data_IF_829415025841
#
_entry.id   IF_829415025841
#
_cell.length_a   1.000
_cell.length_b   1.000
_cell.length_c   1.000
_cell.angle_alpha   90.00
_cell.angle_beta   90.00
_cell.angle_gamma   90.00
#
_symmetry.space_group_name_H-M   'P 1'
#
loop_
_entity.id
_entity.type
_entity.pdbx_description
1 polymer ?
#
# COMPACT_ATOMS: atom_id res chain seq x y z
N UNK A 1 -19.31 -10.26 -2.70
CA UNK A 1 -17.63 -10.33 -3.00
C UNK A 1 -17.01 -8.66 -2.59
N UNK A 2 -16.21 -8.66 -2.12
CA UNK A 2 -15.59 -7.38 -1.63
C UNK A 2 -14.61 -6.59 -2.82
N UNK A 3 -14.40 -5.49 -2.84
CA UNK A 3 -13.57 -4.66 -3.70
C UNK A 3 -11.97 -4.78 -2.89
N UNK A 4 -11.62 -4.84 -3.66
CA UNK A 4 -9.60 -4.76 -3.21
C UNK A 4 -9.12 -2.95 -3.67
N UNK A 5 -8.29 -2.64 -3.47
CA UNK A 5 -7.68 -1.44 -3.65
C UNK A 5 -6.47 -1.69 -3.50
N UNK A 6 -5.80 -1.41 -4.65
CA UNK A 6 -3.82 -1.98 -4.75
C UNK A 6 -3.59 -0.66 -5.38
N UNK A 7 -2.51 -0.42 -3.96
CA UNK A 7 -1.63 1.37 -3.86
C UNK A 7 -0.32 0.72 -4.66
N UNK A 8 0.01 1.59 -5.93
CA UNK A 8 1.36 1.23 -6.56
C UNK A 8 2.14 2.42 -6.32
N UNK A 9 3.41 2.30 -6.29
CA UNK A 9 4.41 3.41 -6.10
C UNK A 9 4.47 4.54 -7.19
N UNK A 10 3.09 5.04 -8.05
CA UNK A 10 3.57 6.11 -8.49
C UNK A 10 2.85 7.56 -7.94
N UNK A 11 2.98 8.27 -8.76
CA UNK A 11 2.17 9.97 -8.27
C UNK A 11 1.13 9.78 -7.94
N UNK A 12 0.93 9.88 -6.26
CA UNK A 12 -0.82 10.21 -5.96
C UNK A 12 -1.06 11.48 -5.13
N UNK A 13 -1.87 12.08 -5.64
CA UNK A 13 -2.83 13.01 -4.97
C UNK A 13 -4.35 12.74 -4.17
N UNK A 14 -4.22 12.65 -3.24
CA UNK A 14 -5.33 12.93 -2.08
C UNK A 14 -6.27 13.42 -2.68
N UNK A 15 -7.41 13.01 -3.05
CA UNK A 15 -9.01 13.88 -3.62
C UNK A 15 -10.06 13.51 -2.95
N UNK A 16 -10.89 13.98 -2.74
CA UNK A 16 -12.46 13.75 -2.23
C UNK A 16 -12.70 12.49 -3.04
N UNK A 17 -12.78 12.04 -4.27
CA UNK A 17 -13.34 11.50 -5.04
C UNK A 17 -12.57 9.86 -4.90
N UNK A 18 -11.42 10.07 -4.43
CA UNK A 18 -10.37 8.66 -4.14
C UNK A 18 -10.70 8.39 -2.54
N UNK A 19 -11.24 9.04 -1.50
CA UNK A 19 -11.67 8.87 -0.32
C UNK A 19 -12.58 8.35 -0.28
N UNK A 20 -13.97 8.19 -1.14
CA UNK A 20 -15.23 8.01 -1.37
C UNK A 20 -15.38 6.35 -1.92
N UNK A 21 -13.78 6.67 -3.10
CA UNK A 21 -13.93 4.97 -3.70
C UNK A 21 -12.83 3.84 -2.66
N UNK A 22 -12.35 4.54 -1.76
CA UNK A 22 -11.78 3.68 -0.75
C UNK A 22 -12.42 3.42 0.68
N UNK A 23 -13.55 4.00 0.63
CA UNK A 23 -14.29 3.70 1.63
C UNK A 23 -14.83 2.63 1.85
N UNK A 24 -14.46 1.76 2.70
CA UNK A 24 -15.19 0.21 2.45
C UNK A 24 -14.49 -0.88 1.83
N UNK A 25 -12.89 -0.06 1.23
CA UNK A 25 -12.32 -0.90 0.77
C UNK A 25 -11.31 -1.95 1.41
N UNK A 26 -10.90 -2.82 0.88
CA UNK A 26 -9.61 -3.48 1.04
C UNK A 26 -8.35 -3.38 0.80
N UNK A 27 -7.22 -2.91 1.13
CA UNK A 27 -6.01 -2.33 0.60
C UNK A 27 -5.10 -3.18 1.10
N UNK A 28 -4.15 -3.53 -0.55
CA UNK A 28 -2.99 -3.74 -0.21
C UNK A 28 -1.92 -2.45 -0.85
N UNK A 29 -0.71 -2.81 0.01
CA UNK A 29 0.17 -1.63 -0.86
C UNK A 29 1.05 -2.64 -1.57
N UNK A 30 1.40 -1.97 -2.57
CA UNK A 30 2.96 -2.78 -3.52
C UNK A 30 3.94 -1.92 -4.02
N UNK A 31 5.11 -2.05 -3.05
CA UNK A 31 6.38 -1.56 -2.87
C UNK A 31 6.10 -0.07 -2.54
N UNK A 32 6.56 0.87 -2.92
CA UNK A 32 6.41 2.15 -2.73
C UNK A 32 4.91 2.75 -2.16
N UNK A 33 3.99 1.83 -2.43
CA UNK A 33 2.78 2.64 -2.18
C UNK A 33 1.79 2.38 -1.33
N UNK A 34 3.02 1.79 0.42
CA UNK A 34 3.32 1.80 1.37
C UNK A 34 2.82 3.28 2.27
N UNK A 35 3.72 4.05 0.87
CA UNK A 35 3.56 5.31 1.27
C UNK A 35 2.60 6.61 1.61
N UNK A 36 1.33 6.06 0.17
CA UNK A 36 -0.15 6.37 -0.04
C UNK A 36 -0.68 5.53 0.78
N UNK A 37 -0.60 4.66 1.62
CA UNK A 37 -1.52 4.43 2.86
C UNK A 37 -1.51 4.93 4.25
N UNK A 38 0.03 5.33 4.11
CA UNK A 38 0.14 6.28 5.00
C UNK A 38 -0.40 7.98 5.15
N UNK A 39 -0.33 8.46 3.94
CA UNK A 39 -0.89 9.82 3.01
C UNK A 39 -2.21 9.50 3.57
N UNK A 40 -3.30 8.61 3.27
CA UNK A 40 -4.17 8.27 2.93
C UNK A 40 -4.93 8.02 4.55
N UNK A 41 -4.32 7.54 5.35
CA UNK A 41 -4.85 6.87 6.94
C UNK A 41 -4.93 5.59 6.50
N UNK A 42 -4.68 4.62 5.96
CA UNK A 42 -5.40 3.59 5.63
C UNK A 42 -4.06 2.37 6.03
N UNK A 43 -4.14 1.19 6.17
CA UNK A 43 -3.82 -0.18 7.15
C UNK A 43 -4.20 -0.72 5.98
N UNK A 44 -2.83 -1.01 5.15
CA UNK A 44 -2.94 -2.32 4.07
C UNK A 44 -3.04 -3.64 4.99
N UNK A 45 -4.54 -4.80 4.25
CA UNK A 45 -4.21 -5.87 4.62
C UNK A 45 -2.60 -6.79 4.27
N UNK A 46 -2.20 -6.44 3.55
CA UNK A 46 -0.69 -6.90 2.63
C UNK A 46 -0.33 -5.93 2.19
N UNK A 47 1.07 -6.15 2.35
CA UNK A 47 2.65 -5.12 1.48
C UNK A 47 3.43 -5.95 0.66
N UNK A 48 3.18 -6.00 -0.41
CA UNK A 48 3.67 -6.78 -1.12
C UNK A 48 4.92 -6.39 -2.18
N UNK A 49 6.02 -6.56 -2.58
CA UNK A 49 7.33 -5.92 -2.71
C UNK A 49 8.62 -6.96 -3.23
N UNK A 50 9.89 -5.96 -4.11
CA UNK A 50 10.90 -6.31 -3.73
C UNK A 50 11.57 -5.61 -2.81
N UNK A 51 10.86 -4.49 -2.31
CA UNK A 51 11.20 -3.87 -0.93
C UNK A 51 12.83 -3.39 -0.99
N UNK A 52 13.37 -3.05 -2.06
CA UNK A 52 14.65 -2.34 -2.48
C UNK A 52 14.64 -1.16 -2.08
N UNK A 53 13.64 -0.20 -1.96
CA UNK A 53 13.78 1.08 -2.34
C UNK A 53 12.58 2.04 -0.82
N UNK A 54 12.56 0.92 0.05
CA UNK A 54 11.19 1.08 1.15
C UNK A 54 12.17 2.46 2.23
N UNK A 55 11.30 3.25 2.72
CA UNK A 55 12.12 4.21 3.54
C UNK A 55 12.37 3.33 4.73
N UNK A 56 13.11 3.70 5.27
CA UNK A 56 13.25 3.41 7.11
C UNK A 56 12.61 3.89 8.06
N UNK A 57 11.36 4.61 7.60
CA UNK A 57 10.54 5.38 8.74
C UNK A 57 9.16 5.17 8.99
N UNK A 58 9.13 3.56 8.50
CA UNK A 58 7.13 3.28 8.56
C UNK A 58 6.89 3.31 9.95
N UNK A 59 5.79 3.92 10.10
CA UNK A 59 4.84 3.66 11.38
C UNK A 59 4.77 2.55 11.69
N UNK A 60 4.60 1.98 13.62
CA UNK A 60 4.49 0.71 13.74
C UNK A 60 3.11 -0.16 13.31
N UNK A 61 2.00 0.88 13.10
CA UNK A 61 0.93 0.24 12.07
C UNK A 61 1.17 -0.61 10.96
N UNK A 62 1.81 0.27 10.13
CA UNK A 62 2.32 -0.53 8.90
C UNK A 62 3.33 -1.46 8.89
N UNK A 63 4.00 -1.14 9.39
CA UNK A 63 5.39 -2.24 10.20
C UNK A 63 4.50 -3.50 10.39
N UNK A 64 3.48 -3.29 11.07
CA UNK A 64 2.89 -5.03 11.44
C UNK A 64 2.24 -5.37 10.49
N UNK A 65 2.15 -4.50 9.36
CA UNK A 65 1.13 -5.08 8.08
C UNK A 65 1.89 -6.73 7.87
N UNK A 66 1.37 -7.66 7.34
CA UNK A 66 2.44 -8.42 7.25
C UNK A 66 2.58 -8.21 5.13
N UNK A 67 4.10 -8.31 5.25
CA UNK A 67 4.97 -8.16 3.92
C UNK A 67 5.01 -9.75 3.28
N UNK A 68 4.74 -9.42 2.22
CA UNK A 68 5.34 -10.58 1.21
C UNK A 68 6.39 -10.37 0.07
N UNK A 69 7.45 -10.57 0.48
CA UNK A 69 8.57 -10.17 -0.81
C UNK A 69 8.27 -11.19 -1.48
N UNK A 70 8.14 -10.68 -2.80
CA UNK A 70 8.86 -11.28 -4.69
C UNK A 70 9.79 -11.50 -4.45
N UNK A 71 10.30 -12.14 -5.32
CA UNK A 71 11.81 -12.15 -6.07
C UNK A 71 11.86 -11.24 -7.34
N UNK A 72 12.66 -9.85 -7.61
CA UNK A 72 12.68 -9.51 -9.08
C UNK A 72 12.68 -9.97 -9.99
N UNK A 73 13.28 -11.46 -9.80
CA UNK A 73 13.53 -12.12 -10.81
C UNK A 73 11.91 -12.66 -11.92
N UNK A 74 11.30 -11.72 -13.19
CA UNK A 74 10.85 -11.91 -14.03
C UNK A 74 11.36 -13.03 -14.88
N UNK A 75 11.08 -14.51 -14.59
CA UNK A 75 11.09 -15.16 -15.79
C UNK A 75 10.12 -15.11 -16.94
#
# INVERSE_FOLDING_TARGET
MGTFTILLGGDLVRTPRLDSQLAGARVIAADGGIGHARMLGLTPELWVGDFDSVPPDLPDDLAAVPRQVFPAEKD
#
